data_IF_077446921504
#
_entry.id   IF_077446921504
#
_cell.length_a   1.000
_cell.length_b   1.000
_cell.length_c   1.000
_cell.angle_alpha   90.00
_cell.angle_beta   90.00
_cell.angle_gamma   90.00
#
_symmetry.space_group_name_H-M   'P 1'
#
loop_
_entity.id
_entity.type
_entity.pdbx_description
1 polymer ?
#
# COMPACT_ATOMS: atom_id res chain seq x y z
N UNK A 1 14.03 22.70 21.70
CA UNK A 1 12.85 22.21 22.08
C UNK A 1 13.00 21.10 21.12
N UNK A 2 12.87 20.01 21.41
CA UNK A 2 13.14 18.55 20.67
C UNK A 2 11.64 18.01 20.36
N UNK A 3 11.16 18.54 19.05
CA UNK A 3 9.80 18.32 18.99
C UNK A 3 9.84 16.61 18.91
N UNK A 4 8.43 16.28 19.39
CA UNK A 4 8.00 15.00 19.80
C UNK A 4 7.98 14.38 18.30
N UNK A 5 8.46 13.54 18.17
CA UNK A 5 8.46 12.51 17.09
C UNK A 5 6.59 11.93 17.63
N UNK A 6 6.43 12.24 16.21
CA UNK A 6 4.07 11.54 16.69
C UNK A 6 4.74 10.08 15.78
N UNK A 7 4.39 9.07 16.43
CA UNK A 7 4.24 7.72 16.23
C UNK A 7 2.73 7.68 15.44
N UNK A 8 2.78 7.11 14.01
CA UNK A 8 1.43 6.63 13.35
C UNK A 8 1.59 5.17 13.92
N UNK A 9 -0.18 4.64 13.95
CA UNK A 9 -0.44 3.47 13.72
C UNK A 9 -1.18 2.74 12.45
N UNK A 10 -0.59 2.03 12.10
CA UNK A 10 -1.60 1.24 10.68
C UNK A 10 -1.72 -0.19 11.39
N UNK A 11 -2.83 -0.57 10.98
CA UNK A 11 -3.48 -1.81 11.36
C UNK A 11 -3.71 -2.27 9.89
N UNK A 12 -3.20 -3.85 9.56
CA UNK A 12 -4.08 -4.23 8.35
C UNK A 12 -4.50 -5.50 8.89
N UNK A 13 -5.55 -5.47 9.85
CA UNK A 13 -6.01 -6.79 10.01
C UNK A 13 -6.87 -6.91 8.16
N UNK A 14 -7.37 -6.23 8.00
CA UNK A 14 -8.40 -6.39 6.73
C UNK A 14 -7.53 -6.69 5.40
N UNK A 15 -6.23 -6.66 5.02
CA UNK A 15 -5.45 -6.83 4.64
C UNK A 15 -4.55 -8.54 4.48
N UNK A 16 -3.38 -7.83 5.67
CA UNK A 16 -2.35 -9.38 5.96
C UNK A 16 -3.19 -10.17 6.78
N UNK A 17 -3.89 -9.39 7.68
CA UNK A 17 -4.93 -10.48 8.74
C UNK A 17 -5.59 -11.66 8.25
N UNK A 18 -5.91 -10.99 6.99
CA UNK A 18 -7.05 -12.04 6.34
C UNK A 18 -6.36 -13.10 5.43
N UNK A 19 -5.26 -12.87 4.96
CA UNK A 19 -4.25 -14.06 4.94
C UNK A 19 -3.89 -14.84 5.19
N UNK A 20 -4.86 -14.75 7.07
CA UNK A 20 -4.32 -16.04 7.57
C UNK A 20 -5.68 -17.31 7.70
N UNK A 21 -4.82 -18.46 7.38
CA UNK A 21 -5.51 -19.54 7.25
C UNK A 21 -7.14 -19.36 7.71
N UNK A 22 -7.85 -19.93 7.36
CA UNK A 22 -9.06 -19.80 8.03
C UNK A 22 -9.98 -18.68 8.18
N UNK A 23 -9.26 -17.51 7.91
CA UNK A 23 -10.03 -16.10 8.15
C UNK A 23 -10.31 -15.81 6.86
N UNK A 24 -11.86 -15.19 6.82
CA UNK A 24 -11.95 -14.44 5.62
C UNK A 24 -13.35 -13.48 6.26
N UNK A 25 -13.63 -12.40 5.40
CA UNK A 25 -14.60 -11.73 5.88
C UNK A 25 -14.99 -10.95 4.91
N UNK A 26 -16.80 -11.36 4.76
CA UNK A 26 -18.13 -10.40 4.10
C UNK A 26 -17.48 -8.52 3.99
N UNK A 27 -18.13 -8.60 2.67
CA UNK A 27 -17.90 -7.14 2.84
C UNK A 27 -18.45 -6.48 3.76
N UNK A 28 -19.30 -6.92 4.26
CA UNK A 28 -20.35 -5.98 5.51
C UNK A 28 -19.36 -5.94 6.76
N UNK A 29 -18.73 -7.12 7.07
CA UNK A 29 -17.75 -7.50 7.79
C UNK A 29 -16.12 -6.61 7.64
N UNK A 30 -15.79 -6.53 6.49
CA UNK A 30 -14.60 -5.20 6.40
C UNK A 30 -15.42 -3.79 6.77
N UNK A 31 -16.32 -3.76 6.36
CA UNK A 31 -16.79 -2.18 6.46
C UNK A 31 -16.82 -2.08 8.45
N UNK A 32 -17.47 -3.30 8.56
CA UNK A 32 -17.58 -3.05 10.47
C UNK A 32 -16.43 -2.65 11.14
N UNK A 33 -15.73 -3.71 10.42
CA UNK A 33 -14.15 -3.64 11.10
C UNK A 33 -13.67 -2.22 10.59
N UNK A 34 -13.45 -1.57 9.41
CA UNK A 34 -12.67 -0.20 9.53
C UNK A 34 -13.37 0.62 9.99
N UNK A 35 -14.31 0.39 10.34
CA UNK A 35 -15.28 1.92 11.63
C UNK A 35 -14.76 1.90 12.34
N UNK A 36 -14.62 0.56 13.27
CA UNK A 36 -14.23 0.18 14.66
C UNK A 36 -12.90 0.14 14.88
N UNK A 37 -12.16 0.15 13.96
CA UNK A 37 -10.19 0.14 13.73
C UNK A 37 -10.92 2.15 13.62
N UNK A 38 -10.98 2.63 13.44
CA UNK A 38 -10.65 4.09 12.70
C UNK A 38 -11.48 5.26 13.71
N UNK A 39 -12.73 4.51 14.29
CA UNK A 39 -13.98 5.28 14.94
C UNK A 39 -13.65 5.08 16.77
N UNK A 40 -12.99 3.74 17.16
CA UNK A 40 -13.31 3.42 18.37
C UNK A 40 -11.78 3.41 18.74
N UNK A 41 -11.01 2.64 17.93
CA UNK A 41 -9.20 2.04 18.44
C UNK A 41 -8.89 3.37 18.26
N UNK A 42 -9.08 4.20 17.12
CA UNK A 42 -8.55 5.38 16.88
C UNK A 42 -7.11 5.20 16.28
N UNK A 43 -7.01 4.44 15.53
CA UNK A 43 -5.40 3.74 14.41
C UNK A 43 -5.31 5.22 13.94
N UNK A 44 -4.14 4.82 13.51
CA UNK A 44 -3.82 6.33 12.62
C UNK A 44 -4.56 6.08 10.83
N UNK A 45 -4.21 4.98 10.24
CA UNK A 45 -4.29 4.45 8.90
C UNK A 45 -4.78 2.92 9.22
N UNK A 46 -5.72 2.69 8.17
CA UNK A 46 -5.76 1.10 8.02
C UNK A 46 -5.70 0.38 6.64
N UNK A 47 -4.62 -0.48 6.65
CA UNK A 47 -4.78 -1.16 5.03
C UNK A 47 -5.86 -2.10 5.04
N UNK A 48 -6.79 -2.26 4.22
CA UNK A 48 -8.35 -2.54 3.85
C UNK A 48 -7.78 -3.72 2.53
N UNK A 49 -7.27 -4.01 1.54
CA UNK A 49 -7.18 -5.15 0.82
C UNK A 49 -5.59 -4.43 0.04
N UNK A 50 -5.62 -6.04 -1.10
CA UNK A 50 -4.47 -5.48 -2.06
C UNK A 50 -5.68 -5.50 -3.26
N UNK A 51 -5.27 -4.43 -4.45
CA UNK A 51 -5.49 -4.23 -5.93
C UNK A 51 -6.10 -5.26 -6.57
N UNK A 52 -6.83 -5.55 -6.93
CA UNK A 52 -7.20 -6.94 -8.49
C UNK A 52 -7.15 -7.98 -8.13
N UNK A 53 -7.59 -8.29 -6.42
CA UNK A 53 -8.06 -9.82 -5.77
C UNK A 53 -8.85 -10.15 -6.39
N UNK A 54 -10.17 -9.43 -6.40
CA UNK A 54 -11.55 -10.41 -6.26
C UNK A 54 -12.15 -8.71 -6.60
N UNK A 55 -13.94 -9.22 -7.16
CA UNK A 55 -15.07 -8.18 -7.48
C UNK A 55 -14.98 -8.22 -5.74
N UNK A 56 -15.42 -9.00 -4.96
CA UNK A 56 -16.20 -9.02 -3.75
C UNK A 56 -15.19 -7.95 -2.36
N UNK A 57 -13.81 -8.15 -2.64
CA UNK A 57 -13.50 -7.15 -2.25
C UNK A 57 -13.52 -5.70 -2.61
N UNK A 58 -12.99 -5.89 -4.49
CA UNK A 58 -13.42 -4.15 -4.81
C UNK A 58 -14.72 -3.79 -4.41
N UNK A 59 -15.69 -4.48 -3.76
CA UNK A 59 -16.83 -3.99 -3.33
C UNK A 59 -16.76 -3.33 -1.88
N UNK A 60 -16.11 -4.15 -1.42
CA UNK A 60 -15.94 -3.82 -0.02
C UNK A 60 -15.21 -2.71 0.63
N UNK A 61 -13.92 -3.11 -0.23
CA UNK A 61 -13.11 -1.61 -0.80
C UNK A 61 -14.01 -0.44 -0.80
N UNK A 62 -14.90 -0.27 -1.76
CA UNK A 62 -15.85 0.74 -2.36
C UNK A 62 -16.33 1.32 -1.43
N UNK A 63 -17.27 0.55 -0.91
CA UNK A 63 -18.29 1.07 0.70
C UNK A 63 -17.28 1.35 1.50
N UNK A 64 -15.62 0.72 2.11
CA UNK A 64 -15.03 1.32 3.09
C UNK A 64 -14.58 2.88 2.92
N UNK A 65 -15.00 3.49 1.27
CA UNK A 65 -13.88 4.37 0.79
C UNK A 65 -15.27 5.63 0.87
N UNK A 66 -16.46 5.00 0.14
CA UNK A 66 -17.64 5.81 0.70
C UNK A 66 -17.65 6.40 2.03
N UNK A 67 -18.03 5.17 3.05
CA UNK A 67 -18.22 5.94 4.61
C UNK A 67 -16.70 6.53 5.15
N UNK A 68 -15.52 6.30 4.43
CA UNK A 68 -14.78 7.35 5.36
C UNK A 68 -14.55 8.42 3.88
N UNK A 69 -15.11 8.64 2.97
CA UNK A 69 -15.25 10.50 2.27
C UNK A 69 -16.34 10.86 3.43
N UNK A 70 -17.37 10.49 3.80
CA UNK A 70 -18.49 10.92 4.65
C UNK A 70 -17.90 11.25 5.32
N UNK A 71 -16.80 10.66 6.19
CA UNK A 71 -16.28 10.89 7.74
C UNK A 71 -14.90 11.81 8.23
N UNK A 72 -14.81 12.18 6.86
CA UNK A 72 -13.44 12.71 6.70
C UNK A 72 -12.01 12.06 6.93
N UNK A 73 -12.06 10.52 6.30
CA UNK A 73 -11.14 9.85 6.71
C UNK A 73 -10.59 9.36 5.71
N UNK A 74 -10.98 9.56 4.58
CA UNK A 74 -10.76 8.82 3.38
C UNK A 74 -9.21 8.44 3.26
N UNK A 75 -8.44 8.98 3.51
CA UNK A 75 -7.05 9.15 3.60
C UNK A 75 -5.94 8.41 4.69
N UNK A 76 -7.01 7.94 5.88
CA UNK A 76 -6.45 7.02 6.52
C UNK A 76 -7.01 5.66 5.73
N UNK A 77 -7.38 5.48 4.81
CA UNK A 77 -7.89 4.25 4.23
C UNK A 77 -7.15 3.87 3.04
N UNK A 78 -5.97 2.91 2.86
CA UNK A 78 -5.18 2.03 1.92
C UNK A 78 -5.07 1.14 1.12
N UNK A 79 -4.70 1.15 0.24
CA UNK A 79 -4.75 -0.39 -0.25
C UNK A 79 -3.43 -0.80 -1.02
N UNK A 80 -2.84 -2.05 -0.72
CA UNK A 80 -1.87 -2.47 -1.34
C UNK A 80 -2.00 -2.33 -2.93
N UNK A 81 -0.93 -1.97 -3.74
CA UNK A 81 -0.97 -2.45 -4.99
C UNK A 81 0.46 -2.39 -5.76
N UNK A 82 1.14 -2.73 -6.41
CA UNK A 82 1.76 -3.48 -7.84
C UNK A 82 2.75 -2.31 -8.41
N UNK A 83 3.82 -2.76 -9.19
CA UNK A 83 4.67 -1.99 -9.57
C UNK A 83 3.97 -2.55 -11.10
N UNK A 84 2.79 -2.89 -11.59
CA UNK A 84 2.00 -2.96 -12.76
C UNK A 84 2.00 -1.92 -13.97
N UNK A 85 2.30 -0.49 -13.41
CA UNK A 85 2.36 0.27 -14.61
C UNK A 85 0.78 1.27 -14.14
N UNK A 86 -0.54 0.56 -13.78
CA UNK A 86 -1.49 1.27 -14.32
C UNK A 86 -3.08 0.89 -13.52
N UNK A 87 -2.56 -0.85 -13.12
CA UNK A 87 -3.66 -1.68 -12.90
C UNK A 87 -4.46 -1.43 -11.59
N UNK A 88 -3.18 -1.72 -10.44
CA UNK A 88 -3.27 -1.01 -9.12
C UNK A 88 -4.12 0.16 -8.88
N UNK A 89 -3.83 1.47 -10.02
CA UNK A 89 -3.82 2.43 -9.45
C UNK A 89 -5.17 2.57 -10.10
N UNK A 90 -5.70 2.17 -11.56
CA UNK A 90 -7.04 2.40 -11.76
C UNK A 90 -7.69 1.20 -10.92
N UNK A 91 -7.89 0.38 -10.59
CA UNK A 91 -8.28 0.08 -9.33
C UNK A 91 -8.46 0.56 -8.18
N UNK A 92 -7.75 1.05 -7.57
CA UNK A 92 -7.95 1.98 -6.42
C UNK A 92 -8.46 3.15 -7.07
N UNK A 93 -8.51 4.20 -8.01
CA UNK A 93 -9.07 4.92 -8.37
C UNK A 93 -10.52 4.75 -8.42
N UNK A 94 -10.80 3.26 -9.51
CA UNK A 94 -12.01 2.89 -9.46
C UNK A 94 -12.99 2.57 -8.41
N UNK A 95 -12.17 2.26 -7.36
CA UNK A 95 -12.87 2.18 -5.91
C UNK A 95 -13.20 3.56 -5.14
N UNK A 96 -12.94 4.15 -5.56
CA UNK A 96 -13.04 6.09 -4.41
C UNK A 96 -11.59 5.89 -3.55
N UNK A 97 -10.63 5.24 -3.86
CA UNK A 97 -9.77 5.40 -3.13
C UNK A 97 -8.65 6.58 -2.99
N UNK A 98 -7.85 6.56 -2.18
CA UNK A 98 -7.25 7.87 -2.32
C UNK A 98 -5.59 7.83 -1.75
N UNK A 99 -5.25 6.40 -1.33
CA UNK A 99 -3.91 5.97 -0.85
C UNK A 99 -3.15 4.88 -1.14
N UNK A 100 -2.58 4.48 -2.64
CA UNK A 100 -1.93 3.20 -2.51
C UNK A 100 -0.48 3.04 -1.99
N UNK A 101 -0.42 1.95 -1.21
CA UNK A 101 0.88 1.34 -0.93
C UNK A 101 1.47 0.81 -1.79
N UNK A 102 2.52 0.94 -2.39
CA UNK A 102 2.97 0.49 -3.69
C UNK A 102 4.49 -0.35 -2.96
N UNK A 103 3.88 -1.40 -3.15
CA UNK A 103 4.53 -2.57 -3.00
C UNK A 103 5.90 -3.08 -4.27
N UNK A 104 7.24 -2.87 -3.79
CA UNK A 104 8.34 -2.98 -4.30
C UNK A 104 9.34 -3.69 -3.67
N UNK A 105 10.20 -4.34 -3.88
CA UNK A 105 11.35 -5.28 -3.90
C UNK A 105 12.72 -4.13 -3.26
N UNK A 106 12.62 -4.34 -2.13
CA UNK A 106 13.81 -4.13 -1.50
C UNK A 106 15.17 -4.82 -0.80
N UNK A 107 15.05 -5.65 -1.64
CA UNK A 107 16.37 -6.51 -1.84
C UNK A 107 17.09 -6.69 -3.37
N UNK A 108 18.25 -6.80 -3.67
CA UNK A 108 18.25 -7.15 -4.39
C UNK A 108 17.87 -8.93 -4.85
N UNK A 109 17.79 -9.61 -4.34
CA UNK A 109 17.84 -11.09 -4.58
C UNK A 109 16.06 -11.24 -4.77
N UNK A 110 15.54 -10.49 -4.29
CA UNK A 110 13.99 -10.49 -4.37
C UNK A 110 13.71 -9.88 -6.11
N UNK A 111 14.33 -8.86 -6.18
CA UNK A 111 14.59 -7.93 -7.25
C UNK A 111 14.90 -8.90 -8.62
N UNK A 112 15.50 -9.92 -8.47
CA UNK A 112 16.21 -10.20 -9.53
C UNK A 112 15.91 -12.14 -9.71
N UNK A 113 15.34 -12.30 -8.61
CA UNK A 113 14.66 -13.91 -8.54
C UNK A 113 12.64 -14.21 -8.84
N UNK A 114 12.21 -12.68 -8.46
CA UNK A 114 11.06 -12.74 -8.39
C UNK A 114 10.64 -12.12 -9.25
N UNK A 115 11.07 -10.83 -9.70
CA UNK A 115 10.32 -9.89 -10.93
C UNK A 115 11.32 -9.99 -12.00
N UNK A 116 12.85 -10.68 -12.08
CA UNK A 116 13.64 -11.10 -13.16
C UNK A 116 14.01 -9.41 -13.81
N UNK A 117 14.50 -8.72 -13.33
CA UNK A 117 14.92 -7.30 -13.68
C UNK A 117 16.07 -6.89 -12.76
N UNK A 118 16.68 -6.11 -13.83
CA UNK A 118 17.34 -5.33 -12.86
C UNK A 118 17.42 -4.25 -11.82
N UNK A 119 18.07 -3.59 -11.11
CA UNK A 119 17.91 -2.34 -10.12
C UNK A 119 17.03 -1.23 -11.53
N UNK A 120 17.78 -0.91 -12.31
CA UNK A 120 17.60 -0.02 -12.91
C UNK A 120 16.17 0.14 -14.02
N UNK A 121 15.67 -1.48 -14.08
CA UNK A 121 14.74 -1.27 -14.82
C UNK A 121 13.55 -1.79 -13.66
N UNK A 122 13.63 -2.13 -12.30
CA UNK A 122 12.97 -1.99 -11.24
C UNK A 122 12.44 -0.53 -10.67
N UNK A 123 13.42 0.46 -10.86
CA UNK A 123 13.50 1.52 -10.32
C UNK A 123 12.46 2.69 -11.37
N UNK A 124 12.67 2.48 -12.76
CA UNK A 124 12.04 3.22 -13.52
C UNK A 124 10.48 2.36 -13.93
N UNK A 125 9.80 0.91 -13.56
CA UNK A 125 8.64 0.62 -13.08
C UNK A 125 7.91 1.33 -12.19
N UNK A 126 8.93 1.36 -10.69
CA UNK A 126 8.29 2.07 -9.75
C UNK A 126 7.96 3.57 -9.93
N UNK A 127 8.65 4.33 -10.54
CA UNK A 127 8.43 6.22 -11.26
C UNK A 127 7.66 5.81 -11.90
N UNK A 128 7.21 5.23 -13.28
CA UNK A 128 6.63 5.16 -13.83
C UNK A 128 5.08 5.49 -13.41
N UNK A 129 4.96 3.77 -11.93
CA UNK A 129 3.28 3.66 -11.66
C UNK A 129 3.03 4.91 -10.63
N UNK A 130 4.29 5.78 -9.84
CA UNK A 130 4.25 6.58 -8.85
C UNK A 130 3.56 7.96 -9.73
N UNK A 131 4.52 7.98 -11.08
CA UNK A 131 4.24 9.24 -11.87
C UNK A 131 2.40 9.10 -12.03
N UNK A 132 2.12 7.91 -12.68
CA UNK A 132 0.82 7.74 -13.01
C UNK A 132 -0.48 7.76 -11.69
N UNK A 133 0.40 7.26 -10.85
CA UNK A 133 -0.82 7.38 -9.58
C UNK A 133 -0.80 8.83 -9.41
N UNK A 134 0.38 9.84 -8.96
CA UNK A 134 0.20 11.53 -8.97
C UNK A 134 -0.46 11.86 -9.69
N UNK A 135 -0.78 11.89 -11.04
CA UNK A 135 -1.41 11.74 -12.57
C UNK A 135 -3.16 11.89 -12.21
N UNK A 136 -3.16 10.48 -11.38
CA UNK A 136 -4.94 10.22 -10.81
C UNK A 136 -4.89 11.06 -9.30
N UNK A 137 -4.41 12.04 -9.33
CA UNK A 137 -4.54 12.69 -7.91
C UNK A 137 -4.75 11.65 -6.70
N UNK A 138 -3.75 10.68 -6.54
CA UNK A 138 -2.94 9.67 -5.36
C UNK A 138 -2.16 9.64 -4.84
N UNK A 139 -2.07 9.48 -3.16
CA UNK A 139 -1.24 9.62 -2.45
C UNK A 139 -0.77 8.64 -2.97
N UNK A 140 0.70 8.18 -2.47
CA UNK A 140 1.77 6.64 -2.78
C UNK A 140 2.58 6.77 -1.24
N UNK A 141 2.41 5.44 -1.01
CA UNK A 141 3.67 5.03 0.55
C UNK A 141 4.28 3.98 -0.42
N UNK A 142 5.52 4.17 -0.36
CA UNK A 142 6.52 2.88 -1.14
C UNK A 142 6.80 1.88 0.20
N UNK A 143 6.61 0.65 -0.03
CA UNK A 143 6.78 -0.58 0.33
C UNK A 143 8.41 -1.24 -0.39
N UNK A 144 8.95 -1.15 0.93
CA UNK A 144 10.47 -1.87 0.20
C UNK A 144 10.47 -3.10 1.04
N UNK A 145 9.82 -4.46 0.48
CA UNK A 145 10.02 -5.66 1.21
C UNK A 145 11.27 -6.12 1.10
N UNK A 146 11.56 -6.88 1.82
CA UNK A 146 12.57 -7.95 2.43
C UNK A 146 13.68 -6.86 2.27
N UNK A 147 13.60 -5.59 2.51
CA UNK A 147 14.42 -3.94 2.97
C UNK A 147 15.52 -4.84 3.60
N UNK A 148 15.56 -5.19 5.21
CA UNK A 148 16.10 -5.85 6.32
C UNK A 148 17.18 -6.63 5.34
N UNK A 149 16.91 -7.37 4.86
CA UNK A 149 17.59 -8.38 4.37
C UNK A 149 18.75 -8.18 2.87
N UNK A 150 18.38 -6.95 2.41
CA UNK A 150 18.80 -6.16 0.95
C UNK A 150 20.01 -5.65 2.10
N UNK A 151 19.70 -4.70 2.99
CA UNK A 151 20.63 -4.06 3.11
C UNK A 151 21.53 -4.74 4.03
N UNK A 152 21.58 -6.42 4.81
CA UNK A 152 22.69 -7.13 4.96
C UNK A 152 23.31 -7.34 3.82
N UNK A 153 22.68 -7.63 2.87
CA UNK A 153 23.36 -8.86 1.51
C UNK A 153 23.89 -7.86 0.30
N UNK A 154 23.28 -6.66 0.26
CA UNK A 154 23.25 -6.20 -0.99
C UNK A 154 23.13 -4.34 -0.55
N UNK A 155 24.01 -3.71 0.19
CA UNK A 155 23.67 -1.86 0.92
C UNK A 155 23.76 -1.21 -0.31
N UNK A 156 24.44 -1.68 -1.48
CA UNK A 156 24.47 -0.45 -2.46
C UNK A 156 23.41 -0.29 -3.40
N UNK A 157 22.11 -1.91 -3.52
CA UNK A 157 20.96 -2.12 -3.91
C UNK A 157 20.27 -1.21 -3.34
N UNK A 158 20.17 -1.19 -1.77
CA UNK A 158 19.40 -0.60 -0.83
C UNK A 158 19.74 0.83 -0.93
N UNK A 159 20.88 1.38 -0.97
CA UNK A 159 20.74 3.15 -0.95
C UNK A 159 20.33 3.09 -2.52
N UNK A 160 20.45 2.60 -3.44
CA UNK A 160 20.16 3.05 -4.55
C UNK A 160 18.83 3.35 -4.85
N UNK A 161 18.54 2.60 -4.72
CA UNK A 161 16.63 2.44 -4.59
C UNK A 161 16.52 3.45 -3.71
N UNK A 162 16.79 3.49 -2.54
CA UNK A 162 15.86 4.40 -1.73
C UNK A 162 16.94 6.10 -1.84
N UNK A 163 17.54 6.12 -2.75
CA UNK A 163 17.84 7.58 -3.17
C UNK A 163 17.94 7.60 -4.57
N UNK A 164 16.62 6.84 -5.21
CA UNK A 164 15.50 7.31 -6.52
C UNK A 164 14.58 7.53 -5.97
N UNK A 165 14.28 6.99 -5.32
CA UNK A 165 12.36 7.14 -4.36
C UNK A 165 12.65 8.63 -3.66
N UNK A 166 13.86 8.94 -2.97
CA UNK A 166 13.47 10.10 -2.03
C UNK A 166 13.39 11.32 -3.16
N UNK A 167 13.82 11.23 -4.50
CA UNK A 167 13.91 12.32 -5.58
C UNK A 167 12.28 12.01 -6.36
N UNK A 168 11.54 11.68 -5.99
CA UNK A 168 10.61 10.84 -7.14
C UNK A 168 9.33 11.66 -6.31
#
# INVERSE_FOLDING_TARGET
MTKSRQVLLMDTTLRDGEQTQGVSFSPEEKVSIARGLLQSLKVDRIEVASAGVSHGEKQAVTQIHEWAAENDCLERVEVLGFTDHRRSVDWLASAGGRVLNLLTKGSEKHCREQLRKSLDEHIADIERTIDYAKAQQLLVNVYLEDWSNGYRDSRDYVYRITEALADS
#
